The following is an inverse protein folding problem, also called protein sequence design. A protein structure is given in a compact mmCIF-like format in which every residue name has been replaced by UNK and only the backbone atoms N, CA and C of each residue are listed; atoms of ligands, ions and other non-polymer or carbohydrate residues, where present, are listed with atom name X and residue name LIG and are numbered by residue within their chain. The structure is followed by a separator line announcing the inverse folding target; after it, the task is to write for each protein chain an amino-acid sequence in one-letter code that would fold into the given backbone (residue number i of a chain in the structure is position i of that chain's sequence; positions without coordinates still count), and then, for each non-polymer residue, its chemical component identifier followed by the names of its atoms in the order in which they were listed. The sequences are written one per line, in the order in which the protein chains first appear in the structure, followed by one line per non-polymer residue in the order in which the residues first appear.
data_IF_281774147553
#
_entry.id   IF_281774147553
#
_cell.length_a   1.000
_cell.length_b   1.000
_cell.length_c   1.000
_cell.angle_alpha   90.00
_cell.angle_beta   90.00
_cell.angle_gamma   90.00
#
_symmetry.space_group_name_H-M   'P 1'
#
loop_
_entity.id
_entity.type
_entity.pdbx_description
1 polymer ?
#
# COMPACT_ATOMS: atom_id res chain seq x y z
N UNK A 1 6.92 13.48 -10.47
CA UNK A 1 5.83 12.21 -11.37
C UNK A 1 6.91 10.76 -10.95
N UNK A 2 7.30 10.63 -11.11
CA UNK A 2 7.99 8.87 -10.83
C UNK A 2 8.39 8.89 -9.67
N UNK A 3 8.38 9.41 -8.24
CA UNK A 3 8.48 9.05 -7.15
C UNK A 3 7.47 7.61 -6.03
N UNK A 4 6.84 7.65 -7.13
CA UNK A 4 5.56 6.46 -6.81
C UNK A 4 6.24 4.93 -6.97
N UNK A 5 7.62 4.67 -7.62
CA UNK A 5 7.88 3.63 -7.48
C UNK A 5 9.05 3.34 -6.54
N UNK A 6 9.56 4.52 -6.04
CA UNK A 6 10.77 4.44 -5.00
C UNK A 6 9.86 3.78 -3.80
N UNK A 7 8.70 3.88 -3.78
CA UNK A 7 8.01 3.65 -2.43
C UNK A 7 8.14 2.03 -2.35
N UNK A 8 8.07 1.22 -3.17
CA UNK A 8 7.90 -0.25 -3.10
C UNK A 8 9.38 -0.34 -3.03
N UNK A 9 10.74 0.55 -2.73
CA UNK A 9 12.05 -0.11 -2.86
C UNK A 9 12.85 0.01 -1.63
N UNK A 10 12.58 0.46 -0.18
CA UNK A 10 12.87 0.61 1.15
C UNK A 10 12.78 -0.52 1.89
N UNK A 11 13.02 -1.71 1.71
CA UNK A 11 13.55 -3.02 2.83
C UNK A 11 13.60 -4.00 1.50
N UNK A 12 14.19 -4.73 1.54
CA UNK A 12 15.01 -5.81 1.49
C UNK A 12 16.69 -5.66 0.92
N UNK A 13 17.48 -6.04 1.63
CA UNK A 13 18.98 -6.33 1.12
C UNK A 13 18.87 -7.77 0.78
N UNK A 14 19.82 -7.87 -0.25
CA UNK A 14 20.74 -9.39 -0.67
C UNK A 14 19.50 -10.38 -1.14
N UNK A 15 19.03 -10.77 -1.87
CA UNK A 15 18.70 -12.32 -2.40
C UNK A 15 19.06 -13.04 -3.97
N UNK A 16 18.90 -13.92 -4.44
CA UNK A 16 20.26 -14.43 -5.31
C UNK A 16 19.59 -13.89 -6.64
N UNK A 17 20.32 -14.07 -7.96
CA UNK A 17 20.04 -13.93 -9.15
C UNK A 17 19.34 -14.67 -9.73
N UNK A 18 17.51 -14.08 -9.52
CA UNK A 18 16.45 -15.04 -10.19
C UNK A 18 16.84 -14.05 -11.58
N UNK A 19 16.55 -14.34 -13.09
CA UNK A 19 16.67 -14.03 -14.23
C UNK A 19 16.33 -12.32 -14.11
N UNK A 20 17.47 -11.41 -14.72
CA UNK A 20 17.14 -9.93 -14.99
C UNK A 20 16.55 -9.61 -16.12
N UNK A 21 15.57 -8.65 -16.12
CA UNK A 21 14.75 -8.24 -17.42
C UNK A 21 15.91 -6.79 -18.09
N UNK A 22 16.26 -7.24 -19.14
CA UNK A 22 16.66 -6.29 -19.56
C UNK A 22 16.42 -5.18 -19.73
N UNK A 23 16.96 -4.11 -19.47
CA UNK A 23 16.62 -2.88 -20.49
C UNK A 23 16.02 -2.33 -21.51
N UNK A 24 16.70 -3.29 -22.86
CA UNK A 24 16.19 -3.35 -23.67
C UNK A 24 15.20 -4.56 -24.33
N UNK A 25 14.72 -4.88 -23.29
CA UNK A 25 13.59 -5.88 -23.71
C UNK A 25 12.13 -5.38 -22.79
N UNK A 26 12.32 -4.56 -22.57
CA UNK A 26 11.42 -3.39 -21.70
C UNK A 26 10.95 -3.04 -23.18
N UNK A 27 9.55 -2.96 -23.09
CA UNK A 27 8.75 -2.18 -24.38
C UNK A 27 9.00 -1.13 -24.25
N UNK A 28 8.72 -0.19 -25.64
CA UNK A 28 9.25 1.49 -25.55
C UNK A 28 8.80 2.44 -24.51
N UNK A 29 7.06 1.93 -24.64
CA UNK A 29 6.69 2.81 -23.52
C UNK A 29 6.90 2.47 -22.24
N UNK A 30 7.00 1.55 -21.49
CA UNK A 30 7.90 1.03 -20.42
C UNK A 30 9.26 1.85 -20.19
N UNK A 31 10.16 1.97 -21.11
CA UNK A 31 11.46 2.54 -20.63
C UNK A 31 10.87 4.16 -20.81
N UNK A 32 10.21 4.44 -21.68
CA UNK A 32 9.65 5.49 -21.38
C UNK A 32 9.01 6.02 -20.18
N UNK A 33 8.13 5.41 -19.69
CA UNK A 33 7.58 5.70 -18.12
C UNK A 33 8.85 5.71 -17.08
N UNK A 34 9.57 4.40 -17.43
CA UNK A 34 10.83 4.07 -16.35
C UNK A 34 12.39 4.78 -16.89
N UNK A 35 12.55 6.32 -17.50
CA UNK A 35 13.47 6.50 -18.26
C UNK A 35 14.45 6.87 -16.78
N UNK A 36 13.96 7.55 -16.11
CA UNK A 36 15.04 7.79 -15.10
C UNK A 36 15.70 6.63 -14.13
N UNK A 37 15.29 5.11 -14.23
CA UNK A 37 16.10 4.28 -13.71
C UNK A 37 16.56 4.05 -14.40
N UNK A 38 17.35 3.99 -15.81
CA UNK A 38 18.02 3.58 -17.28
C UNK A 38 19.47 3.30 -16.78
N UNK A 39 19.92 4.33 -16.05
CA UNK A 39 21.21 4.05 -16.09
C UNK A 39 21.60 3.27 -14.61
N UNK A 40 20.44 3.17 -13.48
CA UNK A 40 20.70 2.36 -12.43
C UNK A 40 20.00 0.67 -12.91
N UNK A 41 19.01 0.48 -13.94
CA UNK A 41 18.57 -0.86 -14.05
C UNK A 41 18.88 -1.82 -13.72
N UNK A 42 20.71 -2.15 -14.46
CA UNK A 42 21.42 -3.15 -13.90
C UNK A 42 21.81 -3.78 -12.75
N UNK A 43 21.51 -2.57 -11.82
CA UNK A 43 21.76 -2.51 -11.03
C UNK A 43 20.90 -2.76 -9.53
N UNK A 44 19.75 -3.02 -10.01
CA UNK A 44 18.47 -3.08 -9.79
C UNK A 44 17.89 -4.77 -9.31
N UNK A 45 17.45 -5.11 -8.05
CA UNK A 45 17.70 -6.90 -8.05
C UNK A 45 16.42 -7.35 -9.20
N UNK A 46 16.56 -8.36 -9.66
CA UNK A 46 15.15 -9.05 -10.62
C UNK A 46 13.56 -8.50 -9.85
N UNK A 47 13.44 -9.02 -8.85
CA UNK A 47 12.47 -8.15 -7.85
C UNK A 47 11.79 -6.89 -8.74
N UNK A 48 12.98 -6.01 -7.80
CA UNK A 48 12.36 -4.65 -8.27
C UNK A 48 12.11 -4.22 -9.54
N UNK A 49 13.49 -4.79 -10.45
CA UNK A 49 12.56 -4.90 -11.91
C UNK A 49 11.68 -5.00 -12.02
N UNK A 50 11.39 -6.64 -11.63
CA UNK A 50 9.61 -6.75 -12.27
C UNK A 50 8.47 -5.91 -11.35
N UNK A 51 8.91 -5.37 -10.48
CA UNK A 51 7.78 -4.55 -9.67
C UNK A 51 7.59 -2.82 -10.19
N UNK A 52 9.26 -2.49 -11.14
CA UNK A 52 9.06 -1.50 -11.83
C UNK A 52 8.29 -1.72 -13.30
N UNK A 53 8.28 -2.66 -13.60
CA UNK A 53 7.99 -3.43 -15.08
C UNK A 53 6.52 -3.38 -14.92
N UNK A 54 5.77 -3.98 -14.04
CA UNK A 54 4.49 -3.94 -14.04
C UNK A 54 3.85 -2.97 -13.33
N UNK A 55 4.48 -1.87 -12.20
CA UNK A 55 4.03 -0.14 -12.28
C UNK A 55 4.22 0.39 -13.32
N UNK A 56 4.68 0.17 -14.14
CA UNK A 56 4.98 0.96 -15.38
C UNK A 56 3.95 0.58 -16.65
N UNK A 57 4.05 -0.71 -16.71
CA UNK A 57 2.92 -1.36 -17.59
C UNK A 57 0.59 -1.02 -17.13
N UNK A 58 0.92 -1.52 -15.80
CA UNK A 58 0.02 -0.69 -14.90
C UNK A 58 -0.57 0.98 -15.20
N UNK A 59 0.91 2.14 -15.35
CA UNK A 59 0.71 2.94 -15.56
C UNK A 59 0.01 3.61 -16.93
N UNK A 60 0.35 3.03 -17.58
CA UNK A 60 0.35 2.67 -19.32
C UNK A 60 -1.32 2.48 -19.65
N UNK A 61 -1.47 1.67 -19.04
CA UNK A 61 -3.02 1.18 -18.89
C UNK A 61 -3.96 2.23 -18.40
N UNK A 62 -3.57 2.81 -17.74
CA UNK A 62 -4.32 3.68 -16.85
C UNK A 62 -5.01 5.00 -17.78
N UNK A 63 -6.34 5.25 -17.46
CA UNK A 63 -6.95 6.64 -18.27
C UNK A 63 -6.30 7.76 -17.59
N UNK A 64 -6.65 9.11 -18.51
CA UNK A 64 -5.83 10.31 -17.41
C UNK A 64 -6.40 10.69 -16.45
N UNK A 65 -7.89 10.40 -15.91
CA UNK A 65 -8.47 10.38 -14.67
C UNK A 65 -8.00 9.54 -13.88
N UNK A 66 -7.58 8.46 -14.45
CA UNK A 66 -6.90 7.32 -13.39
C UNK A 66 -6.02 7.98 -12.68
N UNK A 67 -4.82 8.48 -13.80
CA UNK A 67 -3.47 8.77 -13.25
C UNK A 67 -4.03 10.04 -12.73
N UNK A 68 -4.44 11.20 -12.76
CA UNK A 68 -4.66 11.77 -11.76
C UNK A 68 -5.39 11.92 -10.53
N UNK A 69 -6.02 10.97 -9.99
CA UNK A 69 -6.62 10.68 -8.98
C UNK A 69 -5.14 9.99 -8.24
N UNK A 70 -4.28 8.97 -9.01
CA UNK A 70 -3.20 8.56 -7.87
C UNK A 70 -2.23 9.69 -8.21
N UNK A 71 -2.23 10.30 -9.00
CA UNK A 71 -1.03 11.57 -8.35
C UNK A 71 -1.48 12.43 -7.34
N UNK A 72 -3.10 12.72 -7.34
CA UNK A 72 -3.44 13.10 -6.14
C UNK A 72 -3.10 12.60 -4.78
N UNK A 73 -3.60 11.01 -5.17
CA UNK A 73 -3.36 10.24 -3.49
C UNK A 73 -1.91 10.51 -3.15
N UNK A 74 -0.89 10.14 -4.01
CA UNK A 74 0.27 9.73 -3.74
C UNK A 74 1.05 11.57 -3.09
N UNK A 75 0.41 12.62 -3.52
CA UNK A 75 0.91 13.95 -3.09
C UNK A 75 0.38 14.04 -1.64
N UNK A 76 -1.15 13.58 -1.45
CA UNK A 76 -1.35 13.46 -0.28
C UNK A 76 -0.74 12.50 0.64
N UNK A 77 -0.40 11.43 0.31
CA UNK A 77 0.28 10.84 1.20
C UNK A 77 1.72 11.32 1.08
N UNK A 78 2.72 11.52 0.52
CA UNK A 78 3.54 12.57 0.88
C UNK A 78 4.12 13.45 1.83
N UNK A 79 2.59 14.50 1.75
CA UNK A 79 2.69 15.31 2.54
C UNK A 79 1.97 14.74 4.28
N UNK A 80 1.67 13.45 4.14
CA UNK A 80 1.82 12.58 5.63
C UNK A 80 2.59 12.59 6.51
N UNK A 81 2.72 12.63 7.80
CA UNK A 81 4.25 12.82 9.08
C UNK A 81 4.44 11.35 8.69
N UNK A 82 5.68 11.07 8.86
CA UNK A 82 6.56 10.21 9.01
C UNK A 82 6.03 8.58 9.63
N UNK A 83 5.55 9.17 10.73
CA UNK A 83 4.61 8.27 11.76
C UNK A 83 3.69 7.79 11.15
N UNK A 84 2.76 8.41 10.20
CA UNK A 84 1.50 7.95 9.89
C UNK A 84 2.05 7.13 8.54
N UNK A 85 2.73 7.37 7.51
CA UNK A 85 3.34 6.95 6.80
C UNK A 85 3.59 5.44 6.87
N UNK A 86 4.66 5.25 8.07
CA UNK A 86 5.39 4.18 8.87
C UNK A 86 3.48 2.94 9.22
N UNK A 87 2.51 3.91 9.47
CA UNK A 87 1.56 2.70 10.32
C UNK A 87 1.00 2.74 9.20
N UNK A 88 0.85 3.38 7.58
CA UNK A 88 -0.10 2.88 6.62
C UNK A 88 0.90 2.03 5.64
N UNK A 89 2.33 1.80 5.77
CA UNK A 89 2.58 0.64 4.97
C UNK A 89 2.63 -0.68 5.95
N UNK A 90 2.99 -0.51 7.58
CA UNK A 90 2.92 -1.84 7.93
C UNK A 90 1.30 -1.99 8.18
N UNK A 91 0.17 -1.68 7.83
CA UNK A 91 -1.44 -1.95 7.34
C UNK A 91 -1.30 -2.61 6.39
N UNK A 92 -0.75 -1.75 5.03
CA UNK A 92 -0.31 -2.54 3.56
C UNK A 92 -0.05 -4.22 3.76
N UNK A 93 1.04 -4.19 4.69
CA UNK A 93 2.06 -5.39 4.25
C UNK A 93 0.97 -6.29 5.25
N UNK A 94 0.51 -5.93 6.14
CA UNK A 94 -0.54 -6.96 6.93
C UNK A 94 -1.42 -7.38 6.04
N UNK A 95 -2.44 -6.84 5.54
CA UNK A 95 -2.87 -6.62 4.28
C UNK A 95 -2.76 -8.02 3.35
N UNK A 96 -1.52 -7.31 2.59
CA UNK A 96 -1.04 -8.23 1.58
C UNK A 96 -0.82 -9.49 2.11
N UNK A 97 -0.29 -9.97 3.50
CA UNK A 97 -0.40 -11.41 3.82
C UNK A 97 -1.28 -11.97 4.11
N UNK A 98 -2.50 -11.53 4.02
CA UNK A 98 -4.02 -12.06 4.35
C UNK A 98 -4.22 -12.84 3.17
N UNK A 99 -5.01 -13.87 3.43
CA UNK A 99 -5.62 -14.90 2.09
C UNK A 99 -6.44 -14.10 1.15
N UNK A 100 -6.65 -14.48 0.06
CA UNK A 100 -7.10 -13.46 -1.63
C UNK A 100 -8.15 -13.73 -0.80
N UNK A 101 -9.20 -14.45 0.17
CA UNK A 101 -10.36 -14.43 0.37
C UNK A 101 -11.20 -13.24 1.47
N UNK A 102 -10.34 -13.25 2.04
CA UNK A 102 -9.86 -12.49 3.49
C UNK A 102 -9.22 -11.05 2.72
N UNK A 103 -8.89 -10.64 1.95
CA UNK A 103 -8.24 -9.19 1.44
C UNK A 103 -9.64 -9.11 0.16
N UNK A 104 -10.57 -10.04 -0.39
CA UNK A 104 -11.50 -9.48 -0.99
C UNK A 104 -12.75 -8.74 -0.10
N UNK A 105 -13.14 -9.51 0.82
CA UNK A 105 -13.82 -9.34 1.66
C UNK A 105 -13.59 -8.25 2.54
N UNK A 106 -12.48 -7.37 2.70
CA UNK A 106 -12.46 -6.58 3.24
C UNK A 106 -12.61 -5.11 2.56
N UNK A 107 -11.85 -5.47 1.03
CA UNK A 107 -12.38 -4.25 0.06
C UNK A 107 -13.83 -4.42 -0.42
N UNK A 108 -14.53 -5.26 -0.12
CA UNK A 108 -15.84 -5.32 -0.61
C UNK A 108 -16.21 -4.41 0.26
N UNK A 109 -16.23 -4.69 1.38
CA UNK A 109 -16.88 -4.17 2.90
C UNK A 109 -16.52 -2.44 3.08
N UNK A 110 -15.12 -2.01 2.66
CA UNK A 110 -14.53 -0.81 2.41
C UNK A 110 -15.31 0.02 0.87
N UNK A 111 -15.66 -0.87 0.24
CA UNK A 111 -16.03 -0.28 -1.56
C UNK A 111 -17.69 -0.17 -0.80
N UNK A 112 -18.84 -1.06 -0.08
CA UNK A 112 -19.67 -0.53 0.65
C UNK A 112 -20.07 0.34 1.97
N UNK A 113 -19.19 0.20 2.58
CA UNK A 113 -19.02 1.68 3.64
C UNK A 113 -18.58 3.21 2.75
N UNK A 114 -17.94 3.40 1.36
CA UNK A 114 -17.75 4.36 0.92
C UNK A 114 -18.80 4.57 -0.03
N UNK A 115 -20.11 3.80 -0.08
CA UNK A 115 -21.53 4.22 -1.13
C UNK A 115 -22.45 4.83 0.09
N UNK A 116 -21.91 4.57 1.28
CA UNK A 116 -22.92 5.04 2.48
C UNK A 116 -23.00 6.70 2.43
N UNK A 117 -24.08 6.90 3.07
CA UNK A 117 -24.28 8.58 3.46
C UNK A 117 -23.22 8.62 4.39
N UNK A 118 -22.89 9.89 4.39
CA UNK A 118 -22.10 10.53 5.66
C UNK A 118 -22.17 10.58 7.14
N UNK A 119 -23.37 10.40 7.40
CA UNK A 119 -24.08 10.21 8.40
C UNK A 119 -24.13 8.69 8.83
N UNK A 120 -24.39 8.19 7.57
CA UNK A 120 -24.37 6.45 7.89
C UNK A 120 -23.18 6.55 8.46
N UNK A 121 -21.56 6.49 7.41
CA UNK A 121 -20.47 6.54 7.88
C UNK A 121 -20.03 6.66 9.26
N UNK A 122 -20.87 7.69 9.78
CA UNK A 122 -20.38 8.64 11.26
C UNK A 122 -20.91 7.92 11.95
N UNK A 123 -22.22 7.19 12.16
CA UNK A 123 -22.62 6.40 12.87
C UNK A 123 -22.01 4.89 13.12
N UNK A 124 -21.84 4.51 12.24
CA UNK A 124 -20.71 3.56 11.42
C UNK A 124 -19.68 3.53 12.72
N UNK A 125 -18.79 4.70 12.14
CA UNK A 125 -18.01 4.76 13.07
C UNK A 125 -17.61 5.30 14.54
N UNK A 126 -18.33 5.66 14.87
CA UNK A 126 -18.64 5.87 16.82
C UNK A 126 -18.99 4.72 17.16
N UNK A 127 -20.01 3.58 16.30
CA UNK A 127 -19.88 2.73 16.81
C UNK A 127 -18.94 1.69 17.24
N UNK A 128 -18.13 1.32 16.17
CA UNK A 128 -16.77 0.96 16.05
C UNK A 128 -16.39 1.22 17.14
N UNK A 129 -15.92 2.74 17.33
CA UNK A 129 -14.79 3.21 18.22
C UNK A 129 -15.31 2.55 19.96
N UNK A 130 -16.38 2.75 19.92
CA UNK A 130 -16.80 2.84 21.27
C UNK A 130 -16.73 1.24 21.53
N UNK A 131 -16.91 0.37 20.75
CA UNK A 131 -17.17 -1.16 20.90
C UNK A 131 -15.31 -1.23 21.28
N UNK A 132 -14.87 -0.95 20.35
CA UNK A 132 -13.31 -0.73 20.74
C UNK A 132 -12.65 -0.39 21.88
N UNK A 133 -13.14 0.58 22.75
CA UNK A 133 -12.97 1.17 23.62
C UNK A 133 -13.33 0.58 24.83
N UNK A 134 -14.74 0.14 24.96
CA UNK A 134 -14.92 -1.31 25.62
C UNK A 134 -14.38 -2.67 25.80
N UNK A 135 -13.79 -2.92 24.54
CA UNK A 135 -12.93 -4.33 24.46
C UNK A 135 -11.21 -4.08 25.15
N UNK A 136 -10.83 -2.90 24.79
CA UNK A 136 -9.58 -2.12 25.71
C UNK A 136 -9.72 -2.32 27.13
N UNK A 137 -10.40 -1.60 27.66
CA UNK A 137 -10.94 -1.25 29.34
C UNK A 137 -10.99 -2.77 29.40
N UNK A 138 -12.11 -3.16 28.99
CA UNK A 138 -11.90 -4.96 29.56
C UNK A 138 -10.70 -5.49 30.10
N UNK A 139 -10.00 -5.94 28.79
CA UNK A 139 -8.71 -6.37 28.60
C UNK A 139 -7.95 -5.82 29.64
N UNK A 140 -7.52 -4.67 30.02
CA UNK A 140 -6.78 -4.21 30.74
C UNK A 140 -6.92 -4.54 32.13
N UNK A 141 -8.66 -3.88 32.45
CA UNK A 141 -8.53 -4.57 33.86
C UNK A 141 -8.50 -5.85 34.53
N UNK A 142 -8.22 -7.11 33.06
CA UNK A 142 -8.28 -8.48 33.45
C UNK A 142 -6.86 -8.55 33.77
N UNK A 143 -6.14 -7.71 32.82
CA UNK A 143 -4.76 -7.94 33.11
C UNK A 143 -4.04 -7.43 34.58
N UNK A 144 -5.20 -5.96 34.93
CA UNK A 144 -4.80 -5.39 36.30
C UNK A 144 -4.87 -6.28 37.51
N UNK A 145 -6.08 -7.16 37.41
CA UNK A 145 -6.47 -8.50 38.26
C UNK A 145 -5.58 -9.43 38.16
N UNK A 146 -4.88 -9.82 37.44
CA UNK A 146 -4.06 -10.96 37.10
C UNK A 146 -2.72 -10.51 37.74
N UNK A 147 -2.22 -9.39 37.62
CA UNK A 147 -1.38 -8.73 38.31
C UNK A 147 -0.74 -8.50 39.74
N UNK A 148 -2.10 -8.37 40.49
CA UNK A 148 -2.18 -8.26 42.07
C UNK A 148 -2.86 -9.38 42.51
N UNK A 149 -2.40 -10.92 41.94
CA UNK A 149 -2.24 -12.08 42.53
C UNK A 149 -1.18 -12.92 42.45
#
# INVERSE_FOLDING_TARGET
MIRFILCALLALAYGPQVSAISWNELAKEEQAVLKQFSGQWSQLSSEQQEKLQLGANRWINMSSEQRDSLVKKFDQWQQLPPQQQAKLNRNFEQFKKMPARQQQQLRNTHKRFKQLSRDKQRKLMEKFKKSKQQRQQKQNRNQSRRRNR
#
